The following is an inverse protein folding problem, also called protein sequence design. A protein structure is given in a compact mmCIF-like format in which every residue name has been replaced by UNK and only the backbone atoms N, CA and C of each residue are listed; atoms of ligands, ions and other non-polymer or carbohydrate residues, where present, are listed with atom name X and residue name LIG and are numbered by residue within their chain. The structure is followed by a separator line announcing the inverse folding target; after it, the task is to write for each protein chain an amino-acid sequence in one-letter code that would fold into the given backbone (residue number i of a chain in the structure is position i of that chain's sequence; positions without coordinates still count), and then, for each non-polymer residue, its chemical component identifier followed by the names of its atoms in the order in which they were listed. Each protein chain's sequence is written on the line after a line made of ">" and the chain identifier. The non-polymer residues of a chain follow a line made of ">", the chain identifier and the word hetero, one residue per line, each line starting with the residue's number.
data_IF_729108290373
#
_entry.id   IF_729108290373
#
_cell.length_a   1.000
_cell.length_b   1.000
_cell.length_c   1.000
_cell.angle_alpha   90.00
_cell.angle_beta   90.00
_cell.angle_gamma   90.00
#
_symmetry.space_group_name_H-M   'P 1'
#
loop_
_entity.id
_entity.type
_entity.pdbx_description
1 polymer ?
#
# COMPACT_ATOMS: atom_id res chain seq x y z
N UNK A 1 6.21 -19.46 -6.69
CA UNK A 1 6.43 -18.10 -7.48
C UNK A 1 7.59 -17.00 -7.19
N UNK A 2 8.43 -16.77 -7.99
CA UNK A 2 9.22 -15.98 -7.79
C UNK A 2 9.43 -14.77 -6.86
N UNK A 3 8.59 -13.94 -7.47
CA UNK A 3 8.31 -12.71 -7.01
C UNK A 3 7.24 -12.86 -6.01
N UNK A 4 7.47 -12.08 -4.96
CA UNK A 4 7.12 -11.70 -3.70
C UNK A 4 5.85 -11.08 -2.98
N UNK A 5 5.19 -10.67 -2.75
CA UNK A 5 4.05 -9.34 -2.11
C UNK A 5 4.24 -9.90 -0.63
N UNK A 6 4.74 -8.73 0.41
CA UNK A 6 4.61 -9.24 2.15
C UNK A 6 3.93 -7.88 2.45
N UNK A 7 2.54 -7.97 3.42
CA UNK A 7 1.94 -6.70 3.76
C UNK A 7 1.42 -7.07 5.46
N UNK A 8 1.66 -5.68 5.73
CA UNK A 8 1.13 -5.67 6.91
C UNK A 8 1.33 -4.38 7.63
N UNK A 9 0.42 -4.16 8.92
CA UNK A 9 -0.29 -3.51 9.47
C UNK A 9 0.49 -2.31 9.76
N UNK A 10 0.38 -1.05 9.85
CA UNK A 10 1.45 -0.09 10.37
C UNK A 10 0.37 0.51 11.72
N UNK A 11 0.84 1.22 12.56
CA UNK A 11 0.27 1.68 13.52
C UNK A 11 -0.80 2.92 12.94
N UNK A 12 -0.23 3.93 12.10
CA UNK A 12 -1.10 5.15 11.90
C UNK A 12 -2.65 4.20 10.82
N UNK A 13 -2.49 3.22 10.71
CA UNK A 13 -3.24 2.13 10.00
C UNK A 13 -3.19 2.48 8.54
N UNK A 14 -1.93 2.94 7.99
CA UNK A 14 -1.21 2.54 6.48
C UNK A 14 -0.98 0.94 6.55
N UNK A 15 -0.41 0.83 5.23
CA UNK A 15 -0.20 -0.46 5.17
C UNK A 15 1.62 -0.27 4.61
N UNK A 16 2.38 -1.19 5.34
CA UNK A 16 3.49 -1.43 4.59
C UNK A 16 3.81 -2.58 4.19
N UNK A 17 4.23 -2.34 2.36
CA UNK A 17 4.20 -3.63 1.61
C UNK A 17 5.60 -3.60 0.98
N UNK A 18 6.38 -4.60 1.41
CA UNK A 18 7.20 -4.92 0.39
C UNK A 18 7.46 -6.15 -0.91
N UNK A 19 7.75 -5.70 -1.93
CA UNK A 19 7.83 -6.21 -3.16
C UNK A 19 9.34 -6.90 -3.19
N UNK A 20 9.46 -8.04 -3.48
CA UNK A 20 10.46 -8.73 -3.63
C UNK A 20 10.65 -9.36 -4.94
N UNK A 21 11.67 -9.44 -5.54
CA UNK A 21 12.07 -9.84 -6.76
C UNK A 21 13.62 -11.09 -6.69
N UNK A 22 12.76 -12.48 -6.47
CA UNK A 22 13.51 -13.68 -6.15
C UNK A 22 13.95 -14.16 -7.92
N UNK A 23 13.94 -13.97 -8.46
CA UNK A 23 14.46 -14.27 -10.13
C UNK A 23 16.07 -13.92 -9.98
N UNK A 24 16.78 -15.29 -10.25
CA UNK A 24 17.63 -14.96 -10.50
C UNK A 24 18.56 -14.04 -11.70
N UNK A 25 17.43 -13.46 -12.47
CA UNK A 25 18.26 -12.54 -13.44
C UNK A 25 17.13 -11.00 -14.48
N UNK A 26 17.23 -10.15 -14.20
CA UNK A 26 16.64 -9.34 -14.81
C UNK A 26 15.27 -8.64 -14.19
N UNK A 27 14.49 -7.40 -14.37
CA UNK A 27 13.92 -6.67 -13.72
C UNK A 27 12.47 -7.10 -14.10
N UNK A 28 11.95 -7.23 -13.31
CA UNK A 28 10.34 -7.88 -13.30
C UNK A 28 9.69 -6.82 -12.43
N UNK A 29 8.35 -6.33 -13.38
CA UNK A 29 7.15 -5.66 -12.70
C UNK A 29 6.54 -6.47 -11.66
N UNK A 30 6.41 -5.54 -10.64
CA UNK A 30 5.31 -6.27 -9.25
C UNK A 30 4.71 -5.37 -9.21
N UNK A 31 3.65 -5.65 -8.95
CA UNK A 31 1.93 -5.31 -8.94
C UNK A 31 1.58 -5.98 -7.99
N UNK A 32 0.61 -4.73 -6.96
CA UNK A 32 0.38 -5.22 -5.45
C UNK A 32 -1.12 -4.54 -5.49
N UNK A 33 -1.94 -5.18 -5.26
CA UNK A 33 -3.65 -5.07 -5.34
C UNK A 33 -4.50 -4.85 -3.95
N UNK A 34 -4.79 -3.54 -3.84
CA UNK A 34 -5.48 -3.63 -2.67
C UNK A 34 -6.46 -4.53 -2.40
N UNK A 35 -6.99 -5.17 -3.15
CA UNK A 35 -7.93 -6.35 -2.32
C UNK A 35 -6.70 -7.23 -1.62
N UNK A 36 -5.57 -7.68 -1.96
CA UNK A 36 -4.52 -9.23 -1.10
C UNK A 36 -3.98 -7.89 -0.13
N UNK A 37 -3.92 -6.62 0.19
CA UNK A 37 -3.51 -6.35 1.46
C UNK A 37 -4.66 -5.52 2.47
N UNK A 38 -6.01 -6.01 2.09
CA UNK A 38 -7.36 -5.45 2.91
C UNK A 38 -7.83 -3.64 2.57
N UNK A 39 -7.36 -3.72 0.98
CA UNK A 39 -8.04 -1.86 0.90
C UNK A 39 -8.94 -2.61 0.11
N UNK A 40 -9.69 -1.16 -0.09
CA UNK A 40 -11.20 -1.10 -1.23
C UNK A 40 -10.83 -1.04 -2.34
N UNK A 41 -11.13 -1.51 -3.20
CA UNK A 41 -10.72 -1.68 -4.69
C UNK A 41 -10.92 -0.36 -5.00
N UNK A 42 -11.93 0.34 -4.79
CA UNK A 42 -12.59 1.46 -5.48
C UNK A 42 -11.99 3.06 -5.14
N UNK A 43 -10.96 2.61 -4.30
CA UNK A 43 -10.38 3.88 -2.84
C UNK A 43 -8.97 3.97 -3.98
N UNK A 44 -9.23 5.79 -4.03
CA UNK A 44 -7.94 5.97 -4.55
C UNK A 44 -7.03 6.50 -3.05
N UNK A 45 -5.76 5.75 -3.01
CA UNK A 45 -4.64 5.50 -1.88
C UNK A 45 -3.54 6.22 -2.40
N UNK A 46 -2.63 6.85 -1.37
CA UNK A 46 -1.54 7.41 -1.64
C UNK A 46 -0.37 6.55 -1.39
N UNK A 47 0.64 6.14 -2.07
CA UNK A 47 1.74 5.44 -2.46
C UNK A 47 3.03 6.22 -2.11
N UNK A 48 3.99 6.12 -1.03
CA UNK A 48 5.30 6.05 -1.04
C UNK A 48 6.18 4.78 -1.07
N UNK A 49 7.46 5.31 -1.36
CA UNK A 49 8.63 4.26 -1.14
C UNK A 49 9.25 5.41 0.07
N UNK A 50 9.33 4.40 1.00
CA UNK A 50 9.66 4.47 2.67
C UNK A 50 11.84 4.38 2.63
N UNK A 51 12.27 3.53 1.54
CA UNK A 51 13.42 3.58 0.89
C UNK A 51 14.40 4.92 -0.09
N UNK A 52 13.77 5.07 -1.26
CA UNK A 52 13.93 6.40 -1.41
C UNK A 52 13.30 7.64 -1.07
N UNK A 53 12.35 7.81 0.21
CA UNK A 53 12.05 8.57 0.91
C UNK A 53 10.81 9.68 0.01
N UNK A 54 10.11 9.03 -1.00
CA UNK A 54 9.52 9.35 -2.15
C UNK A 54 8.01 9.86 -2.55
N UNK A 55 6.84 10.06 -2.40
CA UNK A 55 5.78 9.99 -2.78
C UNK A 55 5.80 9.81 -4.06
N UNK A 56 5.16 8.66 -4.38
CA UNK A 56 5.00 7.97 -5.81
C UNK A 56 3.73 8.33 -6.15
N UNK A 57 2.42 9.10 -5.90
CA UNK A 57 1.48 9.46 -6.12
C UNK A 57 0.05 8.97 -5.69
N UNK A 58 -0.42 9.25 -6.14
CA UNK A 58 -1.95 8.55 -5.36
C UNK A 58 -2.23 7.37 -6.42
N UNK A 59 -2.91 6.21 -6.54
CA UNK A 59 -3.11 4.90 -7.39
C UNK A 59 -4.34 4.71 -6.51
N UNK A 60 -5.66 4.08 -7.49
CA UNK A 60 -6.43 3.77 -7.55
C UNK A 60 -6.67 1.96 -7.71
N UNK A 61 -6.95 0.94 -6.52
CA UNK A 61 -7.08 -0.59 -6.66
C UNK A 61 -6.00 -1.07 -6.60
N UNK A 62 -4.53 -0.66 -7.54
CA UNK A 62 -3.51 -1.22 -7.41
C UNK A 62 -2.68 -0.31 -7.42
N UNK A 63 -1.11 -0.90 -7.42
CA UNK A 63 0.10 -0.39 -8.20
C UNK A 63 1.12 -1.02 -8.46
N UNK A 64 2.02 -0.72 -9.35
CA UNK A 64 2.77 -1.43 -9.74
C UNK A 64 4.16 -0.84 -10.22
N UNK A 65 5.01 -1.32 -9.35
CA UNK A 65 6.57 -0.83 -9.98
C UNK A 65 6.87 -1.35 -10.91
N UNK A 66 7.10 -0.32 -12.02
CA UNK A 66 7.51 -1.04 -13.30
C UNK A 66 9.05 -2.08 -13.40
N UNK A 67 10.23 -1.57 -12.52
CA UNK A 67 11.45 -2.45 -12.70
C UNK A 67 11.89 -2.45 -11.36
N UNK A 68 11.79 -3.73 -10.55
CA UNK A 68 12.87 -4.44 -9.16
C UNK A 68 13.50 -5.39 -9.98
N UNK A 69 14.73 -5.04 -9.94
CA UNK A 69 16.09 -5.77 -10.32
C UNK A 69 16.19 -6.73 -9.64
N UNK A 70 16.82 -7.68 -10.03
CA UNK A 70 16.62 -9.38 -9.49
C UNK A 70 17.26 -9.38 -8.31
N UNK A 71 16.92 -10.08 -7.41
CA UNK A 71 17.60 -9.79 -5.83
C UNK A 71 16.81 -8.58 -4.80
N UNK A 72 16.55 -7.99 -6.01
CA UNK A 72 16.07 -6.44 -5.07
C UNK A 72 15.04 -6.27 -4.13
N UNK A 73 14.83 -5.41 -3.23
CA UNK A 73 13.44 -5.21 -2.75
C UNK A 73 13.05 -4.04 -2.92
N UNK A 74 11.77 -3.33 -3.11
CA UNK A 74 11.31 -2.19 -2.76
C UNK A 74 10.18 -2.51 -1.27
N UNK A 75 10.34 -1.27 -0.49
CA UNK A 75 9.47 -0.95 0.45
C UNK A 75 8.76 0.17 0.04
N UNK A 76 7.18 0.03 0.18
CA UNK A 76 6.26 0.87 -0.04
C UNK A 76 5.98 1.03 1.32
N UNK A 77 4.70 2.41 1.46
CA UNK A 77 3.97 2.45 2.56
C UNK A 77 2.51 3.14 2.11
N UNK A 78 1.68 2.40 1.96
CA UNK A 78 0.33 2.84 1.35
C UNK A 78 -0.44 3.51 2.39
N UNK A 79 -1.43 4.29 2.16
CA UNK A 79 -2.01 4.92 3.13
C UNK A 79 -3.39 5.34 2.59
N UNK A 80 -4.28 5.01 3.51
CA UNK A 80 -6.02 5.26 3.31
C UNK A 80 -6.39 7.10 2.89
N UNK A 81 -6.49 7.45 1.66
CA UNK A 81 -6.85 9.07 1.57
C UNK A 81 -8.08 8.92 2.18
N UNK A 82 -9.18 8.14 1.95
CA UNK A 82 -10.82 8.75 2.54
C UNK A 82 -11.16 7.51 3.61
N UNK A 83 -10.13 7.76 4.77
CA UNK A 83 -10.64 6.83 5.92
C UNK A 83 -11.81 7.88 6.54
N UNK A 84 -13.13 7.11 6.03
CA UNK A 84 -14.45 7.43 6.91
C UNK A 84 -14.40 6.54 8.39
N UNK A 85 -13.82 7.66 9.12
CA UNK A 85 -13.73 6.97 10.79
C UNK A 85 -14.78 6.71 11.44
N UNK A 86 -15.57 5.76 11.16
CA UNK A 86 -17.02 5.21 11.61
C UNK A 86 -16.70 5.12 13.17
N UNK A 87 -16.39 6.07 13.83
CA UNK A 87 -15.62 5.11 15.23
C UNK A 87 -15.22 6.71 16.37
N UNK A 88 -15.45 7.68 15.85
CA UNK A 88 -15.55 8.29 16.84
C UNK A 88 -16.20 10.13 16.80
N UNK A 89 -17.38 10.08 17.76
CA UNK A 89 -18.45 10.92 17.67
C UNK A 89 -19.62 10.79 17.12
N UNK A 90 -20.58 10.30 17.73
CA UNK A 90 -21.52 10.44 17.99
C UNK A 90 -22.12 10.60 19.44
N UNK A 91 -22.01 11.29 19.67
CA UNK A 91 -22.25 11.79 21.41
C UNK A 91 -22.40 13.56 22.01
N UNK A 92 -23.15 13.99 20.98
CA UNK A 92 -23.71 15.57 21.61
C UNK A 92 -24.69 15.98 20.15
N UNK A 93 -25.95 15.36 20.13
CA UNK A 93 -27.19 15.88 20.65
C UNK A 93 -28.37 15.53 20.23
N UNK A 94 -28.71 15.24 21.66
CA UNK A 94 -30.36 14.94 22.05
C UNK A 94 -30.26 15.71 23.40
N UNK A 95 -30.98 16.65 23.50
CA UNK A 95 -31.01 17.41 24.85
C UNK A 95 -32.23 18.59 24.21
N UNK A 96 -33.38 18.47 24.32
CA UNK A 96 -34.63 18.60 24.61
C UNK A 96 -34.88 20.36 23.81
#
# INVERSE_FOLDING_TARGET
>A
AELEIWAGPLSDGSQAVLLFNRVDSGSEPITVKWSDIGFPINQSDVVRDLWARKDLGTFTGSYTSPNIDHHAVMMLKITLTNRQINGREKCQQLGS
#
